data_IF_880920535357
#
_entry.id   IF_880920535357
#
_cell.length_a   1.000
_cell.length_b   1.000
_cell.length_c   1.000
_cell.angle_alpha   90.00
_cell.angle_beta   90.00
_cell.angle_gamma   90.00
#
_symmetry.space_group_name_H-M   'P 1'
#
loop_
_entity.id
_entity.type
_entity.pdbx_description
1 polymer ?
#
# COMPACT_ATOMS: atom_id res chain seq x y z
N UNK A 1 -20.88 -41.98 -25.06
CA UNK A 1 -20.49 -40.54 -25.35
C UNK A 1 -20.34 -40.38 -24.16
N UNK A 2 -18.24 -40.18 -24.55
CA UNK A 2 -17.57 -39.75 -22.87
C UNK A 2 -17.98 -38.05 -22.95
N UNK A 3 -17.88 -37.50 -22.16
CA UNK A 3 -18.06 -36.14 -21.77
C UNK A 3 -16.60 -35.36 -22.11
N UNK A 4 -16.00 -34.44 -22.54
CA UNK A 4 -14.55 -33.87 -22.36
C UNK A 4 -15.18 -32.82 -21.40
N UNK A 5 -14.13 -33.41 -19.63
CA UNK A 5 -14.23 -32.36 -19.02
C UNK A 5 -12.95 -31.90 -19.20
N UNK A 6 -13.03 -30.43 -19.94
CA UNK A 6 -11.27 -29.63 -19.86
C UNK A 6 -11.39 -28.39 -18.85
N UNK A 7 -10.75 -29.12 -17.82
CA UNK A 7 -10.67 -27.65 -16.84
C UNK A 7 -10.02 -26.72 -17.80
N UNK A 8 -11.05 -25.45 -18.23
CA UNK A 8 -10.34 -23.94 -18.35
C UNK A 8 -10.73 -23.68 -17.49
N UNK A 9 -9.42 -23.84 -16.46
CA UNK A 9 -9.31 -22.66 -15.61
C UNK A 9 -8.75 -21.35 -15.85
N UNK A 10 -9.95 -20.57 -16.03
CA UNK A 10 -9.84 -18.99 -16.22
C UNK A 10 -8.36 -18.32 -15.30
N UNK A 11 -7.23 -18.43 -16.23
CA UNK A 11 -6.74 -17.54 -15.77
C UNK A 11 -7.52 -16.29 -16.55
N UNK A 12 -7.68 -15.32 -15.39
CA UNK A 12 -8.25 -13.74 -16.30
C UNK A 12 -6.66 -13.39 -16.06
N UNK A 13 -6.71 -12.71 -17.22
CA UNK A 13 -4.84 -11.66 -17.48
C UNK A 13 -5.15 -10.60 -16.54
N UNK A 14 -5.28 -10.60 -15.36
CA UNK A 14 -5.24 -9.89 -14.87
C UNK A 14 -3.46 -9.21 -15.13
N UNK A 15 -3.59 -8.10 -16.44
CA UNK A 15 -2.14 -7.61 -16.57
C UNK A 15 -1.48 -7.05 -15.55
N UNK A 16 -0.31 -7.80 -14.73
CA UNK A 16 0.01 -7.42 -13.70
C UNK A 16 1.53 -6.52 -14.32
N UNK A 17 1.59 -5.29 -13.67
CA UNK A 17 2.66 -4.40 -13.92
C UNK A 17 3.31 -5.10 -13.08
N UNK A 18 4.61 -5.28 -13.28
CA UNK A 18 5.84 -5.68 -12.40
C UNK A 18 6.96 -4.88 -12.52
N UNK A 19 7.39 -4.37 -11.21
CA UNK A 19 8.86 -3.17 -11.31
C UNK A 19 9.77 -4.43 -10.74
N UNK A 20 10.83 -4.57 -11.30
CA UNK A 20 11.99 -5.94 -11.24
C UNK A 20 12.28 -5.34 -9.86
N UNK A 21 13.42 -5.98 -9.38
CA UNK A 21 14.23 -5.66 -8.51
C UNK A 21 15.60 -5.02 -8.83
N UNK A 22 15.90 -5.04 -9.79
CA UNK A 22 16.84 -3.82 -10.23
C UNK A 22 17.08 -2.15 -11.10
N UNK A 23 15.42 -2.40 -11.06
CA UNK A 23 15.14 -1.26 -11.73
C UNK A 23 14.93 -0.25 -10.42
N UNK A 24 15.30 1.00 -11.06
CA UNK A 24 14.69 2.29 -10.05
C UNK A 24 14.07 3.34 -10.50
N UNK A 25 12.82 3.80 -10.28
CA UNK A 25 11.99 5.05 -10.65
C UNK A 25 12.23 6.22 -9.84
N UNK A 26 12.76 7.08 -10.67
CA UNK A 26 11.98 8.03 -9.67
C UNK A 26 10.92 9.22 -10.80
N UNK A 27 9.93 9.29 -10.00
CA UNK A 27 8.94 10.36 -10.39
C UNK A 27 7.36 9.75 -10.14
N UNK A 28 6.48 10.15 -11.00
CA UNK A 28 5.02 9.56 -10.55
C UNK A 28 4.50 8.57 -11.18
N UNK A 29 3.90 7.46 -10.84
CA UNK A 29 3.09 6.29 -11.29
C UNK A 29 2.23 5.91 -11.72
N UNK A 30 1.50 6.26 -12.57
CA UNK A 30 -0.27 5.60 -12.46
C UNK A 30 -0.01 4.54 -13.36
N UNK A 31 -1.15 3.80 -12.54
CA UNK A 31 -1.40 1.92 -12.85
C UNK A 31 -3.28 2.07 -12.73
N UNK A 32 -3.48 1.53 -13.70
CA UNK A 32 -5.17 1.46 -13.46
C UNK A 32 -5.40 0.13 -13.34
N UNK A 33 -4.63 -0.48 -12.45
CA UNK A 33 -4.79 -1.87 -12.32
C UNK A 33 -3.96 -3.16 -11.15
N UNK A 34 -3.30 -3.47 -11.16
CA UNK A 34 -2.20 -4.47 -10.36
C UNK A 34 -0.90 -4.17 -10.46
N UNK A 35 -0.28 -3.58 -9.36
CA UNK A 35 1.06 -3.09 -9.77
C UNK A 35 2.15 -3.94 -8.56
N UNK A 36 2.91 -4.86 -8.89
CA UNK A 36 3.70 -5.40 -8.45
C UNK A 36 5.37 -4.97 -7.77
N UNK A 37 5.54 -4.31 -7.29
CA UNK A 37 7.29 -3.60 -6.95
C UNK A 37 7.92 -4.75 -5.86
N UNK A 38 8.73 -4.90 -6.66
CA UNK A 38 10.05 -5.66 -5.93
C UNK A 38 11.19 -4.83 -6.25
N UNK A 39 10.91 -3.59 -7.18
CA UNK A 39 12.36 -2.82 -7.18
C UNK A 39 12.09 -1.78 -6.19
N UNK A 40 13.22 -0.33 -6.85
CA UNK A 40 13.19 0.83 -5.53
C UNK A 40 12.40 1.54 -6.52
N UNK A 41 11.33 2.27 -6.23
CA UNK A 41 10.44 3.60 -6.41
C UNK A 41 10.89 4.82 -5.32
N UNK A 42 10.95 6.50 -6.17
CA UNK A 42 11.22 7.10 -5.42
C UNK A 42 10.05 8.12 -5.91
N UNK A 43 8.99 8.56 -5.21
CA UNK A 43 7.88 9.68 -6.05
C UNK A 43 6.61 9.18 -5.48
N UNK A 44 5.62 9.43 -6.23
CA UNK A 44 4.08 8.72 -5.80
C UNK A 44 3.67 8.07 -6.51
N UNK A 45 2.94 7.03 -5.84
CA UNK A 45 2.12 6.10 -6.90
C UNK A 45 0.87 6.02 -7.04
N UNK A 46 -0.39 6.13 -7.54
CA UNK A 46 -1.28 6.17 -7.66
C UNK A 46 -1.84 5.08 -8.81
N UNK A 47 -2.41 3.79 -7.83
CA UNK A 47 -2.55 2.49 -8.57
C UNK A 47 -4.35 2.05 -8.10
N UNK A 48 -4.68 0.97 -8.63
CA UNK A 48 -6.00 0.67 -7.61
C UNK A 48 -5.20 -0.34 -6.91
N UNK A 49 -4.35 -1.28 -6.81
CA UNK A 49 -4.32 -2.32 -6.11
C UNK A 49 -2.45 -2.17 -6.35
N UNK A 50 -1.75 -2.17 -5.23
CA UNK A 50 -0.60 -2.11 -5.54
C UNK A 50 -0.26 -3.61 -3.92
N UNK A 51 1.01 -4.31 -4.67
CA UNK A 51 1.58 -4.58 -4.06
C UNK A 51 3.22 -4.70 -3.76
N UNK A 52 3.92 -4.50 -2.57
CA UNK A 52 5.30 -4.32 -2.44
C UNK A 52 5.52 -5.67 -1.92
N UNK A 53 6.55 -6.42 -2.78
CA UNK A 53 7.21 -7.45 -1.84
C UNK A 53 8.16 -7.35 -1.38
N UNK A 54 8.93 -7.96 -0.47
CA UNK A 54 9.81 -8.05 0.75
C UNK A 54 11.05 -7.29 0.30
N UNK A 55 11.69 -7.61 -1.06
CA UNK A 55 12.51 -6.84 -1.36
C UNK A 55 12.68 -5.19 -2.37
N UNK A 56 11.07 -4.71 -2.22
CA UNK A 56 10.80 -3.80 -2.82
C UNK A 56 11.01 -2.42 -1.64
N UNK A 57 11.60 -1.74 -2.08
CA UNK A 57 11.90 -0.37 -1.40
C UNK A 57 10.92 1.01 -2.17
N UNK A 58 10.12 1.37 -0.96
CA UNK A 58 9.29 2.99 -1.56
C UNK A 58 9.69 3.71 -0.41
N UNK A 59 9.97 4.93 -0.94
CA UNK A 59 10.12 6.12 -0.76
C UNK A 59 8.65 6.94 -1.45
N UNK A 60 8.00 7.45 -0.33
CA UNK A 60 7.10 8.84 -0.95
C UNK A 60 5.53 8.30 -0.92
N UNK A 61 4.38 8.66 -1.40
CA UNK A 61 3.43 8.77 -1.33
C UNK A 61 2.19 7.51 -2.08
N UNK A 62 1.75 6.52 -1.79
CA UNK A 62 0.75 6.15 -2.37
C UNK A 62 -0.09 6.16 -1.81
N UNK A 63 -1.10 6.09 -3.25
CA UNK A 63 -2.80 6.00 -3.04
C UNK A 63 -3.58 5.16 -4.08
N UNK A 64 -4.21 4.31 -3.15
CA UNK A 64 -4.76 3.03 -3.70
C UNK A 64 -5.72 2.70 -3.37
N UNK A 65 -6.87 2.00 -4.06
CA UNK A 65 -7.84 1.07 -3.06
C UNK A 65 -7.23 0.10 -2.21
N UNK A 66 -6.32 -0.59 -2.90
CA UNK A 66 -5.94 -2.24 -1.96
C UNK A 66 -4.37 -1.85 -2.11
N UNK A 67 -3.54 -1.88 -1.05
CA UNK A 67 -2.47 -1.71 -0.65
C UNK A 67 -2.27 -2.87 -0.02
N UNK A 68 -1.12 -3.55 -0.57
CA UNK A 68 -0.36 -4.71 0.35
C UNK A 68 1.35 -4.50 0.61
N UNK A 69 1.80 -4.43 1.74
CA UNK A 69 3.13 -3.89 1.81
C UNK A 69 3.51 -4.99 2.79
N UNK A 70 4.60 -5.44 1.90
CA UNK A 70 5.75 -6.72 2.82
C UNK A 70 7.14 -6.24 2.33
N UNK A 71 7.47 -5.11 1.93
CA UNK A 71 8.79 -4.14 1.97
C UNK A 71 9.04 -3.16 2.85
N UNK A 72 9.60 -2.82 2.52
CA UNK A 72 10.15 -1.42 2.90
C UNK A 72 9.43 0.21 2.59
N UNK A 73 9.02 0.48 3.50
CA UNK A 73 8.33 1.45 3.01
C UNK A 73 8.44 2.98 3.91
N UNK A 74 9.35 4.18 3.18
CA UNK A 74 8.72 5.50 3.99
C UNK A 74 8.04 6.19 3.41
N UNK A 75 6.78 6.76 3.81
CA UNK A 75 6.21 8.25 3.52
C UNK A 75 4.41 8.33 4.11
N UNK A 76 3.86 8.34 3.23
CA UNK A 76 2.50 8.78 3.55
C UNK A 76 1.84 7.26 2.70
N UNK A 77 1.09 6.96 3.24
CA UNK A 77 -0.08 5.59 2.45
C UNK A 77 -1.33 5.58 2.71
N UNK A 78 -2.11 6.20 1.50
CA UNK A 78 -3.99 6.42 1.67
C UNK A 78 -4.34 5.30 0.98
N UNK A 79 -5.10 4.49 1.55
CA UNK A 79 -5.60 3.00 0.81
C UNK A 79 -6.67 2.79 1.53
N UNK A 80 -8.05 2.33 0.98
CA UNK A 80 -8.91 2.12 1.63
C UNK A 80 -8.83 0.89 2.36
N UNK A 81 -8.28 -0.50 2.07
CA UNK A 81 -7.75 -1.44 2.53
C UNK A 81 -5.85 -1.58 2.68
N UNK A 82 -5.36 -1.67 3.86
CA UNK A 82 -4.14 -1.68 4.02
C UNK A 82 -3.86 -3.14 4.64
N UNK A 83 -3.33 -3.84 3.69
CA UNK A 83 -2.40 -5.14 4.42
C UNK A 83 -1.50 -4.79 4.61
N UNK A 84 -0.94 -5.42 5.32
CA UNK A 84 0.63 -5.65 6.12
C UNK A 84 1.40 -7.11 6.27
N UNK A 85 2.31 -6.97 5.63
CA UNK A 85 2.76 -8.47 5.54
C UNK A 85 3.80 -9.10 6.56
N UNK A 86 4.64 -9.87 7.35
CA UNK A 86 4.92 -9.89 8.06
C UNK A 86 6.55 -9.59 7.97
N UNK A 87 6.91 -9.74 6.83
CA UNK A 87 7.87 -8.93 6.68
C UNK A 87 8.36 -7.10 6.28
N UNK A 88 7.11 -6.78 6.72
CA UNK A 88 7.03 -5.23 6.29
C UNK A 88 7.73 -4.65 7.32
N UNK A 89 8.25 -3.64 6.49
CA UNK A 89 8.65 -2.48 7.83
C UNK A 89 8.32 -1.04 7.00
N UNK A 90 7.86 -0.45 7.93
CA UNK A 90 6.88 1.20 7.41
C UNK A 90 6.96 2.02 8.55
N UNK A 91 7.71 3.33 7.51
CA UNK A 91 7.98 4.41 8.80
C UNK A 91 6.70 5.81 7.59
N UNK A 92 6.41 6.32 8.62
CA UNK A 92 5.15 7.54 8.36
C UNK A 92 3.98 7.62 8.43
N UNK A 93 3.20 7.92 7.73
CA UNK A 93 1.65 7.89 8.33
C UNK A 93 0.93 7.17 7.18
N UNK A 94 -0.60 6.56 7.98
CA UNK A 94 -1.16 5.57 7.40
C UNK A 94 -2.58 5.83 7.49
N UNK A 95 -3.13 5.79 6.59
CA UNK A 95 -4.76 6.08 6.04
C UNK A 95 -4.65 5.36 5.93
N UNK A 96 -6.06 4.83 6.44
CA UNK A 96 -6.88 3.43 5.90
C UNK A 96 -7.85 3.38 6.45
N UNK A 97 -8.92 2.82 6.12
CA UNK A 97 -10.46 2.35 6.40
C UNK A 97 -10.66 0.91 7.07
N UNK A 98 -9.78 0.19 6.54
CA UNK A 98 -9.92 -1.26 6.28
C UNK A 98 -8.37 -1.48 6.56
N UNK A 99 -7.56 -2.22 7.69
CA UNK A 99 -6.47 -2.70 8.09
C UNK A 99 -6.25 -4.18 8.53
N UNK A 100 -5.54 -4.63 8.13
CA UNK A 100 -5.09 -6.39 8.36
C UNK A 100 -3.42 -6.27 8.20
N UNK A 101 -3.39 -6.40 9.74
CA UNK A 101 -1.76 -7.09 9.70
C UNK A 101 -1.15 -8.38 10.23
N UNK A 102 -0.30 -8.89 9.35
CA UNK A 102 0.64 -10.08 9.90
C UNK A 102 1.26 -10.07 11.24
N UNK A 103 1.50 -10.86 12.16
CA UNK A 103 2.31 -10.60 13.07
C UNK A 103 3.92 -10.67 12.04
N UNK A 104 4.65 -10.08 13.20
CA UNK A 104 6.15 -10.01 12.65
C UNK A 104 6.69 -8.58 11.75
N UNK A 105 5.53 -8.01 11.58
CA UNK A 105 5.69 -6.55 11.07
C UNK A 105 6.27 -5.23 11.88
N UNK A 106 7.67 -4.62 11.10
CA UNK A 106 8.16 -3.72 11.83
C UNK A 106 7.29 -2.23 11.48
N UNK A 107 6.05 -1.69 12.28
CA UNK A 107 5.82 -0.48 11.92
C UNK A 107 6.05 0.79 13.10
N UNK A 108 6.63 1.84 12.30
CA UNK A 108 6.99 2.91 13.29
C UNK A 108 6.38 4.32 12.25
N UNK A 109 4.95 3.97 12.87
CA UNK A 109 4.53 4.62 11.39
C UNK A 109 3.10 5.63 12.52
N UNK A 110 2.04 6.33 12.30
CA UNK A 110 1.11 6.99 12.36
C UNK A 110 -0.14 6.22 12.10
N UNK A 111 -0.89 5.52 12.54
CA UNK A 111 -2.26 4.80 11.99
C UNK A 111 -3.10 5.91 12.27
N UNK A 112 -3.88 6.05 10.98
CA UNK A 112 -5.07 7.45 10.63
C UNK A 112 -6.11 6.14 10.07
N UNK A 113 -7.18 6.23 11.11
CA UNK A 113 -8.74 5.68 10.52
C UNK A 113 -9.20 6.80 9.82
N UNK A 114 -9.51 6.57 8.20
CA UNK A 114 -10.15 7.39 7.24
C UNK A 114 -8.96 8.35 6.16
N UNK A 115 -9.42 8.36 4.89
CA UNK A 115 -8.69 8.90 4.06
C UNK A 115 -8.55 10.75 3.88
N UNK A 116 -9.41 11.25 5.28
CA UNK A 116 -9.17 12.49 5.39
C UNK A 116 -8.20 13.19 6.28
N UNK A 117 -6.90 13.63 5.64
CA UNK A 117 -5.89 14.59 6.17
C UNK A 117 -6.82 14.94 7.48
N UNK A 118 -6.79 14.70 8.40
CA UNK A 118 -7.32 15.63 9.79
C UNK A 118 -5.78 15.78 10.10
N UNK A 119 -5.50 17.36 8.84
CA UNK A 119 -4.90 18.31 9.75
C UNK A 119 -5.41 19.12 11.18
N UNK A 120 -3.95 18.46 12.21
CA UNK A 120 -4.20 19.23 13.65
C UNK A 120 -4.87 20.87 13.57
N UNK A 121 -5.85 20.91 13.69
CA UNK A 121 -6.02 21.95 13.95
C UNK A 121 -5.96 22.28 15.88
N UNK A 122 -4.57 22.82 15.77
CA UNK A 122 -4.13 23.12 17.09
C UNK A 122 -5.46 24.01 17.84
N UNK A 123 -5.92 24.05 18.45
CA UNK A 123 -6.80 24.59 19.47
C UNK A 123 -6.55 24.39 20.75
N UNK A 124 -5.46 24.60 21.72
CA UNK A 124 -5.02 24.93 23.06
C UNK A 124 -5.89 24.95 23.67
N UNK A 125 -6.03 24.11 25.36
CA UNK A 125 -5.93 24.55 26.76
C UNK A 125 -7.36 24.99 26.30
N UNK A 126 -8.26 24.57 27.51
CA UNK A 126 -9.22 24.68 28.92
C UNK A 126 -8.60 25.55 29.92
N UNK A 127 -9.36 26.65 30.39
CA UNK A 127 -9.52 26.63 31.66
C UNK A 127 -10.96 26.56 32.35
N UNK A 128 -10.80 26.34 33.80
CA UNK A 128 -12.20 26.96 34.47
C UNK A 128 -12.81 28.01 34.71
N UNK A 129 -14.17 27.95 35.64
CA UNK A 129 -14.69 29.11 36.15
C UNK A 129 -15.79 29.82 35.31
N UNK A 130 -16.81 29.81 35.73
CA UNK A 130 -17.93 30.55 37.02
C UNK A 130 -18.30 29.65 37.50
#
# INVERSE_FOLDING_TARGET
MFSRDTDKIQRTQTSNSVIGVEMQINGNIKCSGNLVLKGKVKGNIECDHINISSEGELKGNIRSLYSTIGGNFVGDVFADTLAIESTASIRGNLYYNNLKAQPGAKLDVQLIKGLEKKEKSSSSKKPKKV
#
